data_IF_135307890685
#
_entry.id   IF_135307890685
#
_cell.length_a   1.000
_cell.length_b   1.000
_cell.length_c   1.000
_cell.angle_alpha   90.00
_cell.angle_beta   90.00
_cell.angle_gamma   90.00
#
_symmetry.space_group_name_H-M   'P 1'
#
loop_
_entity.id
_entity.type
_entity.pdbx_description
1 polymer ?
#
# COMPACT_ATOMS: atom_id res chain seq x y z
N UNK A 1 2.05 14.47 5.30
CA UNK A 1 2.07 14.19 4.20
C UNK A 1 2.45 12.84 3.76
N UNK A 2 2.14 11.51 3.41
CA UNK A 2 2.68 10.20 2.96
C UNK A 2 3.87 9.91 2.11
N UNK A 3 4.66 10.23 2.60
CA UNK A 3 6.12 9.62 1.81
C UNK A 3 6.68 8.38 1.12
N UNK A 4 5.64 7.30 2.10
CA UNK A 4 6.27 6.07 1.37
C UNK A 4 4.68 4.99 1.67
N UNK A 5 5.13 4.02 1.91
CA UNK A 5 3.69 2.70 2.15
C UNK A 5 4.87 1.54 2.81
N UNK A 6 4.51 1.19 3.32
CA UNK A 6 5.03 -0.48 3.87
C UNK A 6 4.08 -1.48 4.00
N UNK A 7 4.29 -2.49 3.55
CA UNK A 7 3.18 -3.82 3.63
C UNK A 7 3.76 -4.86 4.02
N UNK A 8 3.65 -5.65 5.34
CA UNK A 8 4.06 -6.79 5.53
C UNK A 8 3.04 -7.98 5.65
N UNK A 9 3.18 -9.28 5.74
CA UNK A 9 2.40 -10.51 6.15
C UNK A 9 1.93 -10.92 4.92
N UNK A 10 1.78 -10.49 3.90
CA UNK A 10 0.55 -10.78 2.53
C UNK A 10 1.38 -12.27 1.75
N UNK A 11 2.40 -12.69 2.36
CA UNK A 11 2.36 -14.15 1.82
C UNK A 11 2.22 -14.97 2.77
N UNK A 12 1.12 -15.77 2.05
CA UNK A 12 0.55 -17.14 2.72
C UNK A 12 -0.87 -17.77 2.15
N UNK A 13 -1.19 -18.93 2.08
CA UNK A 13 -2.48 -19.21 2.22
C UNK A 13 -3.13 -18.57 3.79
N UNK A 14 -3.95 -18.39 3.74
CA UNK A 14 -4.85 -17.52 4.96
C UNK A 14 -6.30 -18.74 5.04
N UNK A 15 -6.92 -18.67 6.18
CA UNK A 15 -7.85 -19.31 6.15
C UNK A 15 -9.12 -18.42 5.15
N UNK A 16 -9.91 -19.16 4.50
CA UNK A 16 -10.66 -19.46 4.04
C UNK A 16 -11.37 -17.98 3.96
N UNK A 17 -11.50 -16.65 3.30
CA UNK A 17 -11.97 -15.47 3.38
C UNK A 17 -10.94 -14.17 3.68
N UNK A 18 -9.61 -14.63 4.44
CA UNK A 18 -8.93 -13.61 4.44
C UNK A 18 -7.54 -13.43 3.15
N UNK A 19 -7.91 -14.53 2.60
CA UNK A 19 -7.22 -14.29 1.20
C UNK A 19 -7.43 -13.31 0.14
N UNK A 20 -9.06 -13.41 0.69
CA UNK A 20 -9.66 -11.84 -0.74
C UNK A 20 -9.40 -10.42 -0.21
N UNK A 21 -9.41 -10.06 1.30
CA UNK A 21 -8.36 -9.08 1.92
C UNK A 21 -7.22 -8.76 1.63
N UNK A 22 -5.94 -9.68 1.78
CA UNK A 22 -5.07 -9.40 1.31
C UNK A 22 -4.93 -9.48 -0.03
N UNK A 23 -5.20 -10.43 -1.35
CA UNK A 23 -5.39 -9.33 -2.53
C UNK A 23 -6.26 -8.51 -2.68
N UNK A 24 -7.08 -7.75 -2.18
CA UNK A 24 -7.34 -6.76 -2.35
C UNK A 24 -6.36 -5.54 -1.83
N UNK A 25 -5.94 -5.63 -0.57
CA UNK A 25 -4.68 -4.81 -0.05
C UNK A 25 -3.53 -4.71 -1.00
N UNK A 26 -2.85 -5.85 -1.37
CA UNK A 26 -2.29 -5.96 -2.63
C UNK A 26 -2.63 -5.71 -4.18
N UNK A 27 -3.61 -5.49 -4.49
CA UNK A 27 -4.07 -4.57 -5.64
C UNK A 27 -3.90 -2.97 -5.72
N UNK A 28 -4.94 -2.72 -4.42
CA UNK A 28 -4.34 -1.10 -3.83
C UNK A 28 -3.52 -0.80 -3.93
N UNK A 29 -2.09 -1.46 -3.46
CA UNK A 29 -0.56 -0.79 -3.25
C UNK A 29 0.21 -1.10 -4.26
N UNK A 30 0.02 -1.91 -4.97
CA UNK A 30 0.64 -2.25 -6.29
C UNK A 30 0.01 -1.44 -7.44
N UNK A 31 -1.26 -1.26 -7.52
CA UNK A 31 -1.94 -0.48 -8.11
C UNK A 31 -1.79 0.87 -8.48
N UNK A 32 -1.15 1.47 -6.51
CA UNK A 32 -0.65 3.00 -6.51
C UNK A 32 1.18 2.87 -6.84
N UNK A 33 1.41 2.59 -6.65
CA UNK A 33 2.76 2.04 -7.02
C UNK A 33 3.02 1.97 -8.92
N UNK A 34 2.04 1.58 -9.90
CA UNK A 34 2.20 1.47 -11.13
C UNK A 34 1.85 2.85 -11.18
N UNK A 35 0.87 3.30 -10.91
CA UNK A 35 0.41 4.37 -10.99
C UNK A 35 0.89 5.81 -10.88
N UNK A 36 1.89 5.88 -10.02
CA UNK A 36 2.88 6.59 -9.63
C UNK A 36 4.03 6.62 -10.67
N UNK A 37 4.55 5.31 -10.89
CA UNK A 37 5.37 5.20 -12.36
C UNK A 37 4.86 5.76 -13.66
N UNK A 38 3.49 5.32 -13.86
CA UNK A 38 2.90 5.23 -15.11
C UNK A 38 2.53 7.49 -15.08
N UNK A 39 2.11 7.98 -14.10
CA UNK A 39 1.35 9.17 -14.33
C UNK A 39 2.35 10.83 -13.75
N UNK A 40 3.01 9.95 -13.25
CA UNK A 40 4.10 11.23 -12.48
C UNK A 40 5.15 11.06 -12.72
N UNK A 41 5.92 12.28 -12.71
CA UNK A 41 7.73 11.97 -12.77
C UNK A 41 8.34 12.37 -11.18
N UNK A 42 7.89 11.75 -10.71
CA UNK A 42 8.49 11.82 -9.12
C UNK A 42 9.03 10.20 -8.86
N UNK A 43 10.12 10.76 -8.44
CA UNK A 43 10.99 9.41 -8.15
C UNK A 43 10.78 8.79 -6.83
N UNK A 44 11.08 7.69 -7.46
CA UNK A 44 10.51 6.60 -6.31
C UNK A 44 11.82 5.10 -5.81
N UNK A 45 11.72 4.87 -4.98
CA UNK A 45 11.93 3.57 -4.42
C UNK A 45 11.64 2.32 -4.06
N UNK A 46 11.58 1.00 -4.95
CA UNK A 46 10.74 0.80 -3.88
C UNK A 46 11.53 -1.31 -4.24
N UNK A 47 10.79 -1.99 -3.18
CA UNK A 47 11.20 -3.47 -3.00
C UNK A 47 10.02 -4.32 -2.69
N UNK A 48 10.09 -5.30 -3.25
CA UNK A 48 9.42 -6.54 -3.03
C UNK A 48 9.81 -7.90 -2.82
N UNK A 49 9.35 -8.36 -1.64
CA UNK A 49 9.46 -9.53 -0.93
C UNK A 49 9.21 -10.70 -0.93
N UNK A 50 9.32 -11.28 -2.20
CA UNK A 50 9.04 -12.72 -2.67
C UNK A 50 8.33 -13.76 -1.55
N UNK A 51 9.45 -14.06 -0.46
CA UNK A 51 9.57 -14.60 0.34
C UNK A 51 8.67 -14.80 1.86
N UNK A 52 8.46 -13.36 1.90
CA UNK A 52 7.91 -12.88 3.25
C UNK A 52 6.88 -12.08 3.00
N UNK A 53 6.29 -11.65 1.11
CA UNK A 53 5.52 -10.84 0.75
C UNK A 53 5.36 -9.20 1.58
N UNK A 54 6.61 -9.10 1.61
CA UNK A 54 6.72 -7.99 1.86
C UNK A 54 6.98 -6.32 0.98
N UNK A 55 6.18 -6.07 0.96
CA UNK A 55 6.21 -4.48 -0.29
C UNK A 55 6.58 -3.30 0.98
N UNK A 56 7.65 -2.69 0.25
CA UNK A 56 8.25 -1.27 0.53
C UNK A 56 8.00 -0.22 -1.00
N UNK A 57 7.88 0.90 -0.40
CA UNK A 57 7.70 1.59 -1.53
C UNK A 57 8.01 3.29 -0.64
N UNK A 58 8.80 4.39 -1.24
CA UNK A 58 9.22 5.49 -0.80
C UNK A 58 9.87 6.64 -1.91
N UNK A 59 8.99 7.64 -1.47
CA UNK A 59 9.39 8.47 -2.40
C UNK A 59 10.88 9.15 -2.30
N UNK A 60 11.74 9.59 -3.36
CA UNK A 60 13.09 10.03 -2.97
C UNK A 60 13.08 11.80 -2.79
N UNK A 61 12.33 12.31 -3.02
CA UNK A 61 12.62 13.54 -2.37
C UNK A 61 10.70 14.21 -2.43
N UNK A 62 10.58 15.48 -2.81
CA UNK A 62 9.16 15.92 -2.42
C UNK A 62 8.27 15.75 -3.87
N UNK A 63 6.87 15.52 -3.40
CA UNK A 63 6.37 14.37 -4.29
C UNK A 63 4.79 15.40 -4.79
N UNK A 64 5.02 15.72 -5.74
CA UNK A 64 3.93 16.29 -6.68
C UNK A 64 2.64 16.19 -6.22
N UNK A 65 1.55 17.32 -6.65
CA UNK A 65 0.31 17.02 -6.28
C UNK A 65 -1.13 15.85 -6.48
N UNK A 66 -0.03 14.96 -8.15
CA UNK A 66 -0.74 14.09 -8.49
C UNK A 66 -0.24 13.17 -7.75
N UNK A 67 0.50 12.89 -7.22
CA UNK A 67 1.45 11.42 -6.64
C UNK A 67 0.95 11.58 -4.97
N UNK A 68 0.60 12.91 -4.22
CA UNK A 68 -0.16 12.84 -3.04
C UNK A 68 -1.19 12.46 -3.32
N UNK A 69 -2.21 12.79 -4.18
CA UNK A 69 -3.60 12.38 -4.73
C UNK A 69 -3.34 10.69 -4.89
N UNK A 70 -2.47 10.27 -5.42
CA UNK A 70 -2.62 8.76 -5.14
C UNK A 70 -2.34 8.13 -3.73
N UNK A 71 -1.62 8.71 -3.43
CA UNK A 71 -1.48 8.41 -1.99
C UNK A 71 -2.16 8.45 -0.84
N UNK A 72 -3.34 9.63 -1.32
CA UNK A 72 -4.44 9.67 -0.36
C UNK A 72 -5.77 9.07 -0.58
N UNK A 73 -5.33 8.41 -2.36
CA UNK A 73 -6.86 7.54 -2.90
C UNK A 73 -6.17 6.11 -1.92
N UNK A 74 -4.94 5.47 -2.12
CA UNK A 74 -4.17 4.39 -1.52
C UNK A 74 -4.96 4.33 -0.05
N UNK A 75 -4.63 5.37 0.82
CA UNK A 75 -5.10 5.68 2.31
C UNK A 75 -6.76 5.16 2.13
N UNK A 76 -6.93 5.79 1.79
CA UNK A 76 -8.90 5.91 1.51
C UNK A 76 -9.27 4.65 1.25
N UNK A 77 -8.78 3.82 0.31
CA UNK A 77 -9.25 2.07 -0.13
C UNK A 77 -8.76 1.43 1.38
N UNK A 78 -7.39 1.50 1.49
CA UNK A 78 -7.07 0.60 2.57
C UNK A 78 -7.67 1.24 3.97
N UNK A 79 -8.63 2.48 4.19
CA UNK A 79 -9.11 2.68 5.61
C UNK A 79 -11.09 1.49 5.10
N UNK A 80 -11.04 2.26 4.04
CA UNK A 80 -12.28 1.58 3.71
C UNK A 80 -12.18 0.15 3.69
N UNK A 81 -11.03 -0.78 3.69
CA UNK A 81 -11.26 -2.42 3.89
C UNK A 81 -11.22 -2.57 5.52
N UNK A 82 -10.31 -1.69 6.12
CA UNK A 82 -10.18 -1.89 7.27
C UNK A 82 -11.47 -1.85 8.26
N UNK A 83 -12.22 -0.59 8.31
CA UNK A 83 -13.67 -0.51 8.26
C UNK A 83 -14.68 -1.55 8.01
N UNK A 84 -14.47 -2.30 6.57
CA UNK A 84 -15.37 -3.23 6.52
C UNK A 84 -15.35 -4.31 7.23
N UNK A 85 -14.17 -4.56 6.81
CA UNK A 85 -13.85 -6.35 7.38
C UNK A 85 -12.72 -6.14 9.19
N UNK A 86 -12.64 -4.88 9.87
CA UNK A 86 -11.97 -4.50 11.02
C UNK A 86 -10.90 -5.01 11.48
N UNK A 87 -10.18 -4.78 12.31
CA UNK A 87 -8.49 -5.03 12.30
C UNK A 87 -7.60 -6.84 12.47
N UNK A 88 -8.96 -7.08 12.29
CA UNK A 88 -8.33 -8.52 12.69
C UNK A 88 -7.94 -9.05 11.40
N UNK A 89 -8.09 -8.38 10.09
CA UNK A 89 -7.66 -8.62 8.83
C UNK A 89 -6.62 -7.63 7.75
N UNK A 90 -6.59 -6.42 8.84
CA UNK A 90 -5.94 -4.98 8.01
C UNK A 90 -5.45 -4.53 9.26
N UNK A 91 -4.24 -3.80 9.63
CA UNK A 91 -4.11 -3.10 11.10
C UNK A 91 -3.20 -1.96 9.91
N UNK A 92 -3.41 -1.06 9.64
CA UNK A 92 -2.92 0.50 9.40
C UNK A 92 -2.70 1.04 10.09
N UNK A 93 -1.04 1.58 10.35
CA UNK A 93 -0.23 1.96 11.23
C UNK A 93 0.14 3.54 10.49
N UNK A 94 0.02 4.57 11.11
CA UNK A 94 0.73 5.85 10.35
C UNK A 94 1.71 5.95 11.20
N UNK A 95 3.07 6.43 10.58
CA UNK A 95 4.21 7.12 11.65
C UNK A 95 4.46 8.18 10.96
N UNK A 96 5.22 8.96 11.80
CA UNK A 96 5.77 10.38 11.50
C UNK A 96 7.47 9.84 11.50
N UNK A 97 8.43 10.07 10.57
CA UNK A 97 9.48 9.98 10.38
C UNK A 97 10.58 11.05 10.61
#
# INVERSE_FOLDING_TARGET
>A
MFTGVELSGHAGYAESGRDIVCAAVSALVLNMANSVEAFTEDGFEGEMDEQTGGFSFHFTAEISPESQLLMNSLVLGLRNIEKEYGERHIIIRFEEV
#
